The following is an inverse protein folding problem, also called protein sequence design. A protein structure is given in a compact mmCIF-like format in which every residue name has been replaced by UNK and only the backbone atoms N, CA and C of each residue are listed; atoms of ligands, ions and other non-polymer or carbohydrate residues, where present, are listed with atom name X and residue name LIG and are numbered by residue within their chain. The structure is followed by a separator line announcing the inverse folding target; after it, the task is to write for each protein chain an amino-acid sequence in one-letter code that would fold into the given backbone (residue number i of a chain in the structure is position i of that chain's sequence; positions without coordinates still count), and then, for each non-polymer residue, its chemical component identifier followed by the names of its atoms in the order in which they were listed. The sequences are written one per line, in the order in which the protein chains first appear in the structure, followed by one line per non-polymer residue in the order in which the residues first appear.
data_IF_707644302939
#
_entry.id   IF_707644302939
#
_cell.length_a   1.000
_cell.length_b   1.000
_cell.length_c   1.000
_cell.angle_alpha   90.00
_cell.angle_beta   90.00
_cell.angle_gamma   90.00
#
_symmetry.space_group_name_H-M   'P 1'
#
loop_
_entity.id
_entity.type
_entity.pdbx_description
1 polymer ?
#
# COMPACT_ATOMS: atom_id res chain seq x y z
N UNK A 1 8.93 25.95 -64.20
CA UNK A 1 9.20 25.05 -64.84
C UNK A 1 9.87 24.00 -63.32
N UNK A 2 8.68 23.60 -62.57
CA UNK A 2 8.34 22.15 -63.19
C UNK A 2 8.94 21.11 -62.42
N UNK A 3 8.68 20.41 -61.73
CA UNK A 3 7.42 19.45 -61.96
C UNK A 3 6.66 18.77 -60.46
N UNK A 4 5.60 18.66 -60.24
CA UNK A 4 4.99 18.17 -59.05
C UNK A 4 4.96 16.36 -59.21
N UNK A 5 3.97 16.06 -57.68
CA UNK A 5 3.85 14.85 -57.69
C UNK A 5 5.33 13.36 -57.48
N UNK A 6 5.23 12.87 -55.90
CA UNK A 6 3.91 11.90 -55.87
C UNK A 6 3.43 11.77 -54.36
N UNK A 7 2.50 11.15 -53.99
CA UNK A 7 1.81 10.98 -52.45
C UNK A 7 1.55 9.46 -53.07
N UNK A 8 1.90 8.36 -52.69
CA UNK A 8 1.30 7.01 -51.95
C UNK A 8 1.24 7.37 -50.89
N UNK A 9 0.42 7.40 -49.95
CA UNK A 9 -1.07 5.82 -49.80
C UNK A 9 -0.28 4.44 -49.20
N UNK A 10 -0.54 4.49 -47.84
CA UNK A 10 -0.16 3.51 -47.07
C UNK A 10 -0.01 1.83 -47.44
N UNK A 11 0.95 0.95 -46.58
CA UNK A 11 0.43 -0.48 -46.31
C UNK A 11 0.92 -0.65 -44.83
N UNK A 12 -0.35 -1.17 -44.13
CA UNK A 12 -0.56 -1.84 -42.94
C UNK A 12 0.67 -2.71 -43.10
N UNK A 13 1.97 -2.90 -42.13
CA UNK A 13 2.98 -4.13 -42.48
C UNK A 13 3.41 -3.76 -41.02
N UNK A 14 3.29 -4.80 -39.94
CA UNK A 14 2.71 -5.75 -39.03
C UNK A 14 4.38 -5.55 -39.09
N UNK A 15 5.01 -4.84 -38.34
CA UNK A 15 6.54 -5.25 -37.23
C UNK A 15 6.31 -4.94 -35.86
N UNK A 16 5.66 -5.87 -35.39
CA UNK A 16 6.01 -6.22 -34.25
C UNK A 16 8.06 -6.42 -34.32
N UNK A 17 8.57 -5.32 -33.84
CA UNK A 17 9.93 -5.42 -33.50
C UNK A 17 10.03 -5.73 -32.13
N UNK A 18 10.06 -7.38 -32.09
CA UNK A 18 10.71 -7.64 -30.84
C UNK A 18 11.76 -6.81 -29.98
N UNK A 19 10.99 -6.11 -28.73
CA UNK A 19 11.74 -5.42 -27.87
C UNK A 19 12.30 -6.53 -26.97
N UNK A 20 13.10 -7.26 -27.76
CA UNK A 20 13.77 -7.60 -26.29
C UNK A 20 14.80 -6.76 -25.53
N UNK A 21 13.89 -5.73 -24.72
CA UNK A 21 14.61 -4.88 -23.82
C UNK A 21 13.96 -5.55 -22.93
N UNK A 22 15.05 -6.41 -21.78
CA UNK A 22 15.37 -6.81 -20.83
C UNK A 22 15.89 -5.93 -19.96
N UNK A 23 15.27 -4.76 -19.51
CA UNK A 23 15.59 -3.68 -18.69
C UNK A 23 15.54 -4.47 -17.40
N UNK A 24 17.19 -5.17 -17.03
CA UNK A 24 17.05 -5.60 -15.69
C UNK A 24 16.58 -4.42 -14.91
N UNK A 25 15.71 -4.11 -14.57
CA UNK A 25 14.30 -2.86 -13.65
C UNK A 25 15.75 -3.62 -12.01
N UNK A 26 16.68 -2.70 -12.22
CA UNK A 26 17.21 -3.00 -10.43
C UNK A 26 16.12 -2.78 -9.41
N UNK A 27 15.37 -3.39 -9.23
CA UNK A 27 14.48 -3.33 -7.54
C UNK A 27 15.81 -3.32 -6.11
N UNK A 28 15.71 -1.65 -5.98
CA UNK A 28 16.04 -1.57 -5.02
C UNK A 28 15.52 -1.12 -3.47
N UNK A 29 15.77 -2.23 -2.74
CA UNK A 29 15.42 -1.99 -1.31
C UNK A 29 15.20 -0.22 -0.91
N UNK A 30 14.55 0.60 -0.81
CA UNK A 30 15.29 2.25 -0.23
C UNK A 30 15.16 2.27 1.19
N UNK A 31 14.54 1.39 1.93
CA UNK A 31 14.74 1.19 3.73
C UNK A 31 12.77 0.92 4.07
N UNK A 32 13.09 1.03 4.98
CA UNK A 32 11.34 0.77 5.52
C UNK A 32 11.29 1.93 7.15
N UNK A 33 10.12 1.09 7.85
CA UNK A 33 9.82 1.68 8.97
C UNK A 33 9.05 0.45 9.93
N UNK A 34 9.76 0.60 11.21
CA UNK A 34 8.59 -0.47 12.28
C UNK A 34 8.07 0.00 12.98
N UNK A 35 6.53 -0.01 13.09
CA UNK A 35 5.68 0.67 13.85
C UNK A 35 5.11 -0.38 14.82
N UNK A 36 5.18 -0.42 16.21
CA UNK A 36 4.29 -1.07 17.07
C UNK A 36 2.43 -1.28 16.64
N UNK A 37 2.44 -3.12 16.43
CA UNK A 37 1.33 -3.51 15.85
C UNK A 37 0.08 -3.07 17.08
N UNK A 38 -0.96 -3.01 16.88
CA UNK A 38 -2.03 -2.90 18.01
C UNK A 38 -1.90 -3.69 19.40
N UNK A 39 -1.39 -5.26 19.05
CA UNK A 39 -1.04 -5.73 20.33
C UNK A 39 0.25 -5.41 21.13
N UNK A 40 0.53 -4.78 20.15
CA UNK A 40 2.21 -4.44 21.21
C UNK A 40 1.74 -3.25 21.78
N UNK A 41 1.07 -2.47 21.54
CA UNK A 41 0.71 -1.40 21.93
C UNK A 41 -0.22 -1.86 23.33
N UNK A 42 -1.41 -2.42 22.99
CA UNK A 42 -1.87 -3.08 24.05
C UNK A 42 -1.31 -3.43 25.10
N UNK A 43 0.06 -4.58 25.35
CA UNK A 43 0.92 -4.90 26.05
C UNK A 43 1.69 -3.70 26.45
N UNK A 44 2.11 -2.61 26.31
CA UNK A 44 2.86 -1.58 26.54
C UNK A 44 1.75 -0.77 27.42
N UNK A 45 0.67 -0.32 27.13
CA UNK A 45 0.06 0.28 28.57
C UNK A 45 -0.83 -0.65 29.26
N UNK A 46 -1.20 -1.87 29.31
CA UNK A 46 -1.35 -2.58 30.27
C UNK A 46 -0.76 -2.54 31.68
N UNK A 47 0.53 -2.32 31.10
CA UNK A 47 1.34 -2.78 32.30
C UNK A 47 1.99 -1.93 33.18
N UNK A 48 1.17 -0.24 32.16
CA UNK A 48 1.60 1.09 33.02
C UNK A 48 0.13 1.46 33.38
N UNK A 49 -0.75 1.24 32.61
CA UNK A 49 -2.01 1.80 32.88
C UNK A 49 -3.16 1.01 33.45
N UNK A 50 -3.41 1.11 34.72
CA UNK A 50 -4.51 0.21 35.38
C UNK A 50 -5.96 -0.32 35.10
N UNK A 51 -6.25 1.00 33.94
CA UNK A 51 -7.90 1.09 33.33
C UNK A 51 -7.73 0.86 31.68
N UNK A 52 -6.49 0.81 31.48
CA UNK A 52 -5.86 0.41 30.21
C UNK A 52 -7.73 -0.32 29.35
N UNK A 53 -8.24 0.17 28.21
CA UNK A 53 -8.88 -0.81 27.38
C UNK A 53 -8.75 -1.92 26.50
N UNK A 54 -9.00 -2.92 26.20
CA UNK A 54 -8.55 -3.92 25.50
C UNK A 54 -9.06 -2.83 24.06
N UNK A 55 -7.73 -3.41 22.79
CA UNK A 55 -7.86 -3.01 22.26
C UNK A 55 -7.68 -4.15 20.77
N UNK A 56 -8.79 -3.30 20.27
CA UNK A 56 -9.40 -3.83 18.58
C UNK A 56 -8.74 -2.86 17.60
N UNK A 57 -8.42 -2.67 16.37
CA UNK A 57 -8.66 -2.26 15.80
C UNK A 57 -10.10 -1.82 14.98
N UNK A 58 -11.07 -0.13 14.90
CA UNK A 58 -12.03 -0.39 14.54
C UNK A 58 -12.57 -1.06 13.06
N UNK A 59 -14.17 -1.18 13.13
CA UNK A 59 -14.53 -1.27 11.85
C UNK A 59 -14.42 -0.39 10.67
N UNK A 60 -14.70 -0.84 9.14
CA UNK A 60 -14.20 0.44 8.25
C UNK A 60 -15.40 1.61 8.06
N UNK A 61 -16.44 1.18 8.83
CA UNK A 61 -17.39 2.07 8.36
C UNK A 61 -18.09 3.27 9.44
N UNK A 62 -16.93 3.50 10.06
CA UNK A 62 -17.19 4.69 11.04
C UNK A 62 -16.09 5.48 10.80
N UNK A 63 -16.71 6.96 9.60
CA UNK A 63 -15.93 7.99 9.66
C UNK A 63 -15.41 8.62 11.18
N UNK A 64 -14.47 8.99 11.35
CA UNK A 64 -13.88 9.56 12.32
C UNK A 64 -15.01 10.44 13.10
N UNK A 65 -15.39 9.98 14.09
CA UNK A 65 -16.19 10.33 15.32
C UNK A 65 -15.11 10.76 16.16
N UNK A 66 -15.93 12.00 16.77
CA UNK A 66 -15.49 12.62 18.57
C UNK A 66 -16.09 11.19 19.34
N UNK A 67 -14.50 10.72 19.56
CA UNK A 67 -15.03 9.43 20.56
C UNK A 67 -15.75 9.61 22.28
N UNK A 68 -17.05 9.15 22.54
CA UNK A 68 -17.61 9.41 23.55
C UNK A 68 -17.12 8.80 24.76
N UNK A 69 -16.09 7.77 24.69
CA UNK A 69 -15.78 7.21 25.57
C UNK A 69 -14.29 6.62 25.36
N UNK A 70 -13.49 6.19 26.56
CA UNK A 70 -12.09 6.10 26.40
C UNK A 70 -11.88 4.72 25.86
N UNK A 71 -12.52 2.95 25.59
CA UNK A 71 -12.17 2.34 24.49
C UNK A 71 -12.28 3.35 22.78
N UNK A 72 -13.29 3.57 22.43
CA UNK A 72 -13.40 4.25 21.52
C UNK A 72 -12.52 5.03 20.69
N UNK A 73 -12.18 5.92 22.23
CA UNK A 73 -10.59 7.33 22.09
C UNK A 73 -9.49 6.39 21.52
N UNK A 74 -9.19 5.48 22.01
CA UNK A 74 -7.88 4.43 22.30
C UNK A 74 -8.30 3.67 20.77
N UNK A 75 -9.16 3.32 20.42
CA UNK A 75 -9.26 2.18 19.35
C UNK A 75 -9.20 3.12 17.80
N UNK A 76 -9.94 4.30 18.24
CA UNK A 76 -9.82 5.36 17.01
C UNK A 76 -8.56 6.17 17.01
N UNK A 77 -8.41 6.52 17.59
CA UNK A 77 -6.74 7.29 17.81
C UNK A 77 -5.87 6.24 17.60
N UNK A 78 -5.86 4.88 17.55
CA UNK A 78 -4.39 4.02 17.48
C UNK A 78 -4.65 3.78 15.72
N UNK A 79 -5.95 3.32 15.17
CA UNK A 79 -6.43 3.64 14.00
C UNK A 79 -5.93 5.07 13.00
N UNK A 80 -6.44 5.97 13.32
CA UNK A 80 -5.74 7.50 13.03
C UNK A 80 -4.39 7.41 12.89
N UNK A 81 -3.57 7.11 14.33
CA UNK A 81 -2.28 7.06 14.12
C UNK A 81 -1.34 6.37 13.05
N UNK A 82 -1.79 4.93 12.60
CA UNK A 82 -1.48 3.83 12.30
C UNK A 82 -1.39 4.23 10.38
N UNK A 83 -3.15 4.76 9.84
CA UNK A 83 -3.59 5.28 8.69
C UNK A 83 -2.35 6.86 8.40
N UNK A 84 -2.47 7.57 8.71
CA UNK A 84 -2.06 8.58 8.94
C UNK A 84 -0.46 8.33 8.20
N UNK A 85 0.51 7.86 9.08
CA UNK A 85 1.60 7.53 9.02
C UNK A 85 1.65 6.85 7.62
N UNK A 86 1.01 5.98 7.03
CA UNK A 86 0.76 5.14 6.21
C UNK A 86 0.54 6.45 5.22
N UNK A 87 -0.45 7.32 5.07
CA UNK A 87 -0.72 8.28 3.52
C UNK A 87 0.79 9.40 3.81
N UNK A 88 1.26 9.60 4.70
CA UNK A 88 2.42 10.25 4.66
C UNK A 88 3.55 9.92 4.06
N UNK A 89 3.90 8.28 4.62
CA UNK A 89 4.82 7.46 3.79
C UNK A 89 4.44 7.85 2.10
N UNK A 90 3.38 7.54 1.58
CA UNK A 90 2.82 7.39 0.73
C UNK A 90 2.79 8.58 -0.30
N UNK A 91 2.38 10.06 0.10
CA UNK A 91 2.26 11.19 -0.19
C UNK A 91 4.05 11.65 -0.21
N UNK A 92 4.74 11.50 0.75
CA UNK A 92 6.43 11.75 1.24
C UNK A 92 7.13 11.14 0.01
N UNK A 93 6.99 9.79 -0.44
CA UNK A 93 7.88 9.09 -1.41
C UNK A 93 7.09 9.02 -2.78
N UNK A 94 6.05 9.42 -2.92
CA UNK A 94 4.96 9.32 -4.56
C UNK A 94 4.50 7.80 -5.13
N UNK A 95 4.44 7.20 -4.03
CA UNK A 95 4.10 5.73 -3.87
C UNK A 95 3.12 5.57 -4.85
N UNK A 96 2.93 4.72 -5.60
CA UNK A 96 1.47 4.44 -6.93
C UNK A 96 1.21 3.08 -6.22
N UNK A 97 1.82 2.19 -5.58
CA UNK A 97 1.41 0.92 -5.62
C UNK A 97 2.12 0.55 -4.26
N UNK A 98 0.64 -0.06 -3.34
CA UNK A 98 0.55 -0.18 -2.21
C UNK A 98 0.35 -1.52 -1.74
N UNK A 99 0.94 -2.23 -1.19
CA UNK A 99 0.62 -3.68 -0.95
C UNK A 99 0.17 -4.33 0.92
N UNK A 100 -0.93 -4.20 1.14
CA UNK A 100 -1.32 -4.87 2.48
C UNK A 100 -1.19 -6.19 2.57
N UNK A 101 -0.53 -6.74 3.82
CA UNK A 101 -0.52 -8.02 4.20
C UNK A 101 -0.57 -8.52 5.84
N UNK A 102 -0.61 -9.72 5.85
CA UNK A 102 -0.59 -9.94 7.59
C UNK A 102 -2.00 -9.55 7.95
N UNK A 103 -1.86 -10.60 9.04
CA UNK A 103 -3.28 -10.77 9.79
C UNK A 103 -4.41 -9.24 9.82
N UNK A 104 -3.17 -8.29 10.27
CA UNK A 104 -4.29 -6.91 10.07
C UNK A 104 -4.30 -6.41 8.83
N UNK A 105 -3.91 -6.72 7.91
CA UNK A 105 -3.85 -5.88 6.71
C UNK A 105 -5.28 -5.69 5.90
N UNK A 106 -6.01 -6.38 5.97
CA UNK A 106 -7.19 -6.48 5.19
C UNK A 106 -8.05 -5.41 6.24
N UNK A 107 -7.74 -5.14 7.26
CA UNK A 107 -8.29 -3.79 7.97
C UNK A 107 -8.18 -2.71 8.34
N UNK A 108 -6.55 -2.93 7.98
CA UNK A 108 -5.71 -1.33 7.59
C UNK A 108 -5.64 -1.09 6.70
N UNK A 109 -5.94 -1.73 5.48
CA UNK A 109 -6.58 -1.20 3.63
C UNK A 109 -8.10 -0.46 4.46
N UNK A 110 -8.82 -1.31 4.42
CA UNK A 110 -10.25 -0.67 4.50
C UNK A 110 -10.46 0.51 5.86
N UNK A 111 -9.51 0.32 6.60
CA UNK A 111 -9.56 2.12 7.49
C UNK A 111 -8.88 3.12 6.91
N UNK A 112 -7.74 2.82 5.94
CA UNK A 112 -6.85 3.28 5.57
C UNK A 112 -7.83 4.01 3.74
N UNK A 113 -8.56 3.04 3.53
CA UNK A 113 -9.02 3.77 2.07
C UNK A 113 -10.11 4.36 2.54
N UNK A 114 -10.90 4.37 3.64
CA UNK A 114 -12.13 4.88 4.14
C UNK A 114 -11.61 6.20 4.49
N UNK A 115 -10.32 6.73 4.90
CA UNK A 115 -9.95 7.70 5.53
C UNK A 115 -8.73 8.89 4.58
N UNK A 116 -9.16 8.30 3.37
CA UNK A 116 -8.32 9.17 2.29
C UNK A 116 -9.01 9.32 0.75
N UNK A 117 -8.67 10.66 0.97
CA UNK A 117 -9.07 11.67 -0.68
C UNK A 117 -8.11 11.16 -1.31
N UNK A 118 -7.70 10.25 -2.15
CA UNK A 118 -6.52 9.98 -2.93
C UNK A 118 -6.47 10.67 -4.02
N UNK A 119 -5.10 11.82 -3.61
CA UNK A 119 -5.05 12.70 -4.92
C UNK A 119 -4.38 12.30 -6.30
N UNK A 120 -4.29 11.08 -6.53
CA UNK A 120 -3.54 10.30 -7.96
C UNK A 120 -3.91 8.86 -8.09
N UNK A 121 -3.56 8.22 -9.54
CA UNK A 121 -4.21 6.72 -9.48
C UNK A 121 -3.06 5.95 -8.34
N UNK A 122 -3.68 6.22 -7.57
CA UNK A 122 -2.99 4.80 -6.56
C UNK A 122 -3.71 3.44 -6.66
N UNK A 123 -2.72 2.44 -7.46
CA UNK A 123 -2.82 1.19 -6.87
C UNK A 123 -2.91 0.76 -5.13
N UNK A 124 -4.00 0.09 -4.68
CA UNK A 124 -4.15 -0.90 -3.49
C UNK A 124 -4.46 -2.39 -3.53
N UNK A 125 -3.26 -2.95 -3.04
CA UNK A 125 -3.69 -4.06 -3.24
C UNK A 125 -3.36 -5.44 -1.88
N UNK A 126 -4.62 -6.32 -1.75
CA UNK A 126 -4.39 -7.16 -0.47
C UNK A 126 -4.10 -8.51 -0.76
N UNK A 127 -2.33 -8.49 -0.44
CA UNK A 127 -2.16 -9.86 -0.47
C UNK A 127 -1.54 -10.66 0.77
N UNK A 128 -2.26 -11.15 1.15
CA UNK A 128 -2.04 -11.87 2.35
C UNK A 128 -0.85 -12.57 2.39
N UNK A 129 0.03 -13.55 1.56
CA UNK A 129 0.50 -14.52 1.83
C UNK A 129 1.98 -13.97 0.93
N UNK A 130 1.87 -12.24 0.86
CA UNK A 130 3.24 -11.88 0.28
C UNK A 130 4.84 -12.27 0.24
N UNK A 131 4.91 -12.76 2.10
CA UNK A 131 5.83 -13.38 2.43
C UNK A 131 6.09 -14.95 1.76
N UNK A 132 5.17 -15.66 1.28
CA UNK A 132 5.35 -16.88 0.86
C UNK A 132 5.73 -16.83 -0.62
N UNK A 133 4.71 -16.35 -1.30
CA UNK A 133 5.21 -15.46 -2.54
C UNK A 133 6.68 -15.29 -3.03
N UNK A 134 7.40 -14.09 -2.07
CA UNK A 134 8.63 -13.57 -2.17
C UNK A 134 9.47 -14.89 -2.01
N UNK A 135 9.26 -15.61 -0.76
CA UNK A 135 10.20 -17.33 -0.81
C UNK A 135 10.35 -18.38 -1.72
N UNK A 136 8.87 -17.84 -2.42
CA UNK A 136 8.83 -19.33 -3.62
C UNK A 136 10.14 -18.56 -4.59
N UNK A 137 9.95 -17.30 -4.84
CA UNK A 137 10.49 -16.84 -6.29
C UNK A 137 12.12 -17.01 -6.02
N UNK A 138 12.43 -16.26 -4.15
CA UNK A 138 13.85 -16.89 -4.12
C UNK A 138 14.32 -18.05 -4.20
N UNK A 139 13.30 -19.29 -4.05
CA UNK A 139 13.83 -20.01 -4.27
C UNK A 139 14.67 -20.84 -5.44
N UNK A 140 13.47 -20.25 -6.42
CA UNK A 140 13.34 -20.80 -7.86
C UNK A 140 14.52 -19.87 -8.65
N UNK A 141 14.69 -18.74 -8.03
CA UNK A 141 15.77 -18.11 -8.84
C UNK A 141 17.21 -18.41 -8.91
N UNK A 142 17.27 -19.58 -7.48
CA UNK A 142 18.70 -20.01 -7.10
C UNK A 142 18.94 -21.32 -8.06
N UNK A 143 18.70 -21.58 -9.13
CA UNK A 143 18.62 -22.59 -10.07
C UNK A 143 19.18 -21.81 -11.70
#
# INVERSE_FOLDING_TARGET
EDEAGEVATGDEGDAIGEATGSSDVRVSHLGGWILPGARVVEQGYKGITPHFPSITLPGSHAGISIPSNTTDATQEGLALMITSIISRIIDEFEIEVVFFTGGDGALLRDLWEAQVDAPYDLHVELVPDLLFYGMMGAIGSRK
#
